data_IF_521587535173
#
_entry.id   IF_521587535173
#
_cell.length_a   1.000
_cell.length_b   1.000
_cell.length_c   1.000
_cell.angle_alpha   90.00
_cell.angle_beta   90.00
_cell.angle_gamma   90.00
#
_symmetry.space_group_name_H-M   'P 1'
#
loop_
_entity.id
_entity.type
_entity.pdbx_description
1 polymer ?
#
# COMPACT_ATOMS: atom_id res chain seq x y z
N UNK A 1 4.74 21.60 2.81
CA UNK A 1 4.71 20.35 2.31
C UNK A 1 3.19 19.97 3.44
N UNK A 2 1.86 19.98 2.54
CA UNK A 2 0.96 19.49 3.80
C UNK A 2 0.63 18.24 3.41
N UNK A 3 1.12 17.44 3.92
CA UNK A 3 0.74 16.01 3.40
C UNK A 3 -0.86 15.47 3.93
N UNK A 4 -1.44 16.21 2.72
CA UNK A 4 -2.92 15.37 2.63
C UNK A 4 -3.12 14.12 3.00
N UNK A 5 -3.55 14.03 4.76
CA UNK A 5 -3.91 12.62 5.10
C UNK A 5 -5.26 12.00 4.80
N UNK A 6 -4.45 11.41 3.33
CA UNK A 6 -5.07 9.99 2.85
C UNK A 6 -4.85 9.04 3.50
N UNK A 7 -5.03 8.89 4.76
CA UNK A 7 -4.75 7.77 5.68
C UNK A 7 -6.33 7.15 5.30
N UNK A 8 -6.67 6.51 4.45
CA UNK A 8 -7.74 5.60 4.24
C UNK A 8 -7.75 4.39 3.92
N UNK A 9 -7.94 3.22 4.89
CA UNK A 9 -8.18 2.00 5.40
C UNK A 9 -7.28 0.90 5.39
N UNK A 10 -5.33 1.67 5.83
CA UNK A 10 -4.55 0.77 6.57
C UNK A 10 -4.68 0.51 8.11
N UNK A 11 -5.18 2.01 8.80
CA UNK A 11 -5.35 2.49 10.21
C UNK A 11 -6.41 1.26 10.92
N UNK A 12 -7.17 0.62 10.13
CA UNK A 12 -8.13 -0.60 11.01
C UNK A 12 -7.66 -1.54 11.45
N UNK A 13 -6.35 -2.07 11.49
CA UNK A 13 -6.25 -3.38 11.81
C UNK A 13 -5.47 -3.12 13.25
N UNK A 14 -5.21 -2.70 14.06
CA UNK A 14 -4.63 -2.58 15.53
C UNK A 14 -5.30 -1.68 16.43
N UNK A 15 -6.26 -2.79 16.96
CA UNK A 15 -6.99 -2.28 18.18
C UNK A 15 -8.59 -1.66 18.06
N UNK A 16 -9.48 -2.79 18.39
CA UNK A 16 -11.10 -2.48 18.50
C UNK A 16 -10.94 -1.27 19.44
N UNK A 17 -10.98 -0.57 18.72
CA UNK A 17 -12.29 0.55 19.39
C UNK A 17 -12.89 1.47 18.03
N UNK A 18 -13.84 1.47 18.72
CA UNK A 18 -15.22 2.42 17.83
C UNK A 18 -15.32 3.28 18.87
N UNK A 19 -14.54 4.96 18.24
CA UNK A 19 -15.04 5.94 18.76
C UNK A 19 -16.45 6.32 17.32
N UNK A 20 -17.22 6.30 18.47
CA UNK A 20 -18.61 7.04 18.17
C UNK A 20 -18.29 8.28 18.29
N UNK A 21 -18.94 8.70 17.09
CA UNK A 21 -18.92 10.62 16.60
C UNK A 21 -19.76 11.39 17.70
N UNK A 22 -19.32 12.28 17.92
CA UNK A 22 -19.74 13.37 18.74
C UNK A 22 -18.93 14.85 18.47
N UNK A 23 -19.07 15.60 17.91
CA UNK A 23 -19.27 16.93 17.46
C UNK A 23 -18.40 18.04 18.16
N UNK A 24 -17.83 19.10 18.19
CA UNK A 24 -17.79 19.95 18.95
C UNK A 24 -16.67 21.13 17.79
N UNK A 25 -17.63 22.15 17.30
CA UNK A 25 -16.90 23.22 16.42
C UNK A 25 -15.55 24.02 17.55
N UNK A 26 -14.44 25.04 16.62
CA UNK A 26 -13.33 25.14 16.94
C UNK A 26 -13.87 26.60 17.87
N UNK A 27 -12.75 26.76 19.09
CA UNK A 27 -12.92 28.27 19.28
C UNK A 27 -11.29 29.14 18.94
N UNK A 28 -11.65 30.30 18.46
CA UNK A 28 -10.77 31.04 18.04
C UNK A 28 -10.06 31.32 19.09
N UNK A 29 -8.54 31.72 18.31
CA UNK A 29 -7.45 32.55 19.11
C UNK A 29 -7.37 33.23 18.31
N UNK A 30 -7.21 35.01 18.26
CA UNK A 30 -6.60 36.17 17.87
C UNK A 30 -5.32 36.41 18.61
N UNK A 31 -4.70 36.72 17.57
CA UNK A 31 -3.46 37.27 17.72
C UNK A 31 -1.72 37.21 17.96
N UNK A 32 -1.50 37.07 17.01
CA UNK A 32 0.37 38.16 17.33
C UNK A 32 0.88 37.89 16.00
N UNK A 33 0.17 40.06 15.31
CA UNK A 33 1.66 40.10 14.79
C UNK A 33 3.26 40.44 15.19
N UNK A 34 4.04 39.94 14.07
CA UNK A 34 5.63 40.02 14.01
C UNK A 34 5.70 39.56 12.87
N UNK A 35 6.47 40.57 11.60
CA UNK A 35 7.05 40.61 10.77
C UNK A 35 8.40 40.16 10.87
N UNK A 36 8.84 38.67 10.59
CA UNK A 36 10.33 38.36 10.49
C UNK A 36 10.48 37.56 9.18
N UNK A 37 11.26 38.29 8.18
CA UNK A 37 12.30 38.22 7.11
C UNK A 37 12.60 37.25 7.18
N UNK A 38 12.49 36.05 6.68
CA UNK A 38 13.13 35.12 6.35
C UNK A 38 14.31 35.01 5.42
N UNK A 39 15.45 34.92 5.91
CA UNK A 39 16.69 34.84 4.45
C UNK A 39 16.33 33.16 4.23
N UNK A 40 16.91 33.06 2.62
CA UNK A 40 16.82 31.77 1.96
C UNK A 40 18.04 31.14 2.42
N UNK A 41 18.11 30.50 3.65
CA UNK A 41 19.49 30.00 4.14
C UNK A 41 19.25 28.42 3.50
N UNK A 42 19.32 28.14 2.07
CA UNK A 42 19.39 26.75 1.40
C UNK A 42 20.67 25.97 2.18
N UNK A 43 20.48 25.76 3.75
CA UNK A 43 21.63 24.61 3.92
C UNK A 43 20.50 23.61 3.48
N UNK A 44 21.46 22.42 2.44
CA UNK A 44 20.98 20.77 2.31
C UNK A 44 20.88 20.69 3.52
N UNK A 45 20.05 20.17 3.84
CA UNK A 45 19.58 19.06 5.35
C UNK A 45 19.77 17.67 4.62
N UNK A 46 21.15 17.31 4.57
CA UNK A 46 21.15 16.08 4.27
C UNK A 46 19.93 15.35 4.93
N UNK A 47 19.44 14.43 3.98
CA UNK A 47 18.29 13.30 4.49
C UNK A 47 19.14 12.50 5.31
N UNK A 48 19.19 12.24 6.25
CA UNK A 48 19.52 11.22 7.21
C UNK A 48 18.46 9.42 7.17
N UNK A 49 19.18 8.96 6.01
CA UNK A 49 18.44 8.09 5.91
C UNK A 49 18.25 6.34 6.94
N UNK A 50 17.45 6.32 6.88
CA UNK A 50 17.27 5.03 8.34
C UNK A 50 18.06 4.25 7.96
N UNK A 51 18.42 3.30 9.40
CA UNK A 51 19.29 2.54 9.28
C UNK A 51 18.72 1.12 9.19
N UNK A 52 19.26 -0.11 8.81
CA UNK A 52 18.43 -1.30 8.41
C UNK A 52 18.32 -2.14 9.69
N UNK A 53 18.28 -1.38 11.38
CA UNK A 53 17.96 -2.06 12.58
C UNK A 53 16.55 -1.97 12.54
N UNK A 54 16.43 -0.26 12.25
CA UNK A 54 15.15 0.59 12.05
C UNK A 54 14.26 0.02 11.02
N UNK A 55 14.50 -0.21 10.16
CA UNK A 55 14.10 -0.94 8.66
C UNK A 55 13.22 -2.26 9.02
N UNK A 56 13.93 -3.16 10.17
CA UNK A 56 13.66 -4.13 10.10
C UNK A 56 12.49 -4.85 11.59
N UNK A 57 12.50 -3.68 12.47
CA UNK A 57 11.92 -3.63 13.63
C UNK A 57 11.05 -2.63 14.28
N UNK A 58 11.10 -1.35 13.45
CA UNK A 58 10.33 0.07 14.37
C UNK A 58 9.15 -0.36 13.58
N UNK A 59 7.78 0.68 14.52
CA UNK A 59 6.41 0.77 13.85
C UNK A 59 6.18 0.91 12.57
N UNK A 60 4.85 0.59 12.12
CA UNK A 60 4.02 0.61 11.10
C UNK A 60 4.70 2.58 11.00
N UNK A 61 4.06 3.38 11.52
CA UNK A 61 3.95 4.73 11.14
C UNK A 61 5.30 4.89 11.37
N UNK A 62 6.60 4.54 11.91
CA UNK A 62 7.93 5.13 11.78
C UNK A 62 8.36 4.70 10.07
N UNK A 63 7.81 3.05 9.85
CA UNK A 63 8.00 2.85 8.26
C UNK A 63 7.73 3.18 7.54
N UNK A 64 6.37 3.83 7.64
CA UNK A 64 5.92 4.86 6.53
C UNK A 64 6.81 6.01 6.48
N UNK A 65 7.36 6.87 7.33
CA UNK A 65 8.42 8.02 7.50
C UNK A 65 9.44 7.48 6.86
N UNK A 66 9.94 6.33 7.18
CA UNK A 66 11.29 5.55 6.59
C UNK A 66 11.12 5.04 5.05
N UNK A 67 10.34 4.93 4.47
CA UNK A 67 9.83 4.90 2.76
C UNK A 67 9.90 6.20 2.25
N UNK A 68 9.22 7.04 2.37
CA UNK A 68 9.08 8.28 2.40
C UNK A 68 9.84 9.40 2.16
N UNK A 69 11.46 8.88 2.72
CA UNK A 69 13.02 9.33 2.34
C UNK A 69 13.25 8.98 1.23
N UNK A 70 13.52 7.52 1.15
CA UNK A 70 14.04 6.49 0.17
C UNK A 70 13.00 5.96 -1.50
N UNK A 71 11.89 6.41 -1.08
CA UNK A 71 11.21 5.85 -2.34
C UNK A 71 11.37 6.50 -3.60
N UNK A 72 11.71 7.78 -3.19
CA UNK A 72 11.68 9.02 -4.28
C UNK A 72 13.27 8.64 -5.34
N UNK A 73 14.16 7.86 -4.56
CA UNK A 73 15.49 7.69 -5.00
C UNK A 73 14.90 6.52 -5.68
N UNK A 74 14.14 5.76 -5.82
CA UNK A 74 13.85 4.55 -6.84
C UNK A 74 14.25 4.86 -7.92
N UNK A 75 14.16 6.00 -8.95
CA UNK A 75 13.97 6.64 -9.73
C UNK A 75 15.62 7.55 -9.84
N UNK A 76 16.32 7.00 -9.86
CA UNK A 76 18.05 7.27 -9.37
C UNK A 76 18.53 6.04 -9.47
N UNK A 77 19.70 6.28 -10.85
CA UNK A 77 20.38 4.58 -11.19
C UNK A 77 21.61 4.73 -10.27
N UNK A 78 22.03 5.94 -9.69
CA UNK A 78 23.23 5.28 -8.83
C UNK A 78 23.08 5.57 -7.11
N UNK A 79 21.88 5.26 -6.97
CA UNK A 79 21.46 5.07 -5.34
C UNK A 79 20.95 3.80 -5.02
N UNK A 80 21.51 2.81 -4.45
CA UNK A 80 21.10 1.53 -4.66
C UNK A 80 20.53 1.53 -2.92
N UNK A 81 18.90 1.16 -3.53
CA UNK A 81 17.97 1.10 -2.13
C UNK A 81 17.40 -0.43 -1.87
N UNK A 82 18.07 -1.25 -2.72
CA UNK A 82 17.54 -2.43 -2.44
C UNK A 82 17.58 -2.92 -0.92
N UNK A 83 18.78 -3.19 -0.19
CA UNK A 83 19.18 -3.82 1.44
C UNK A 83 18.13 -3.10 1.85
N UNK A 84 18.02 -1.89 2.11
CA UNK A 84 16.64 -1.40 2.95
C UNK A 84 15.39 -1.42 2.28
N UNK A 85 14.76 -1.54 1.36
CA UNK A 85 13.55 -2.47 0.68
C UNK A 85 13.19 -3.71 1.68
N UNK A 86 14.29 -4.41 1.40
CA UNK A 86 14.30 -5.85 1.41
C UNK A 86 14.08 -5.84 3.02
N UNK A 87 15.22 -4.88 3.81
CA UNK A 87 15.14 -4.82 5.54
C UNK A 87 13.56 -4.44 6.08
N UNK A 88 12.95 -3.69 5.37
CA UNK A 88 11.94 -3.17 5.19
C UNK A 88 10.72 -4.19 5.23
N UNK A 89 10.56 -5.01 3.95
CA UNK A 89 10.21 -5.91 3.60
C UNK A 89 10.26 -7.55 4.22
N UNK A 90 11.00 -7.40 5.67
CA UNK A 90 10.99 -8.50 6.41
C UNK A 90 9.94 -8.82 7.47
N UNK A 91 9.47 -7.93 7.51
CA UNK A 91 8.05 -7.96 8.80
C UNK A 91 7.09 -7.40 7.79
N UNK A 92 5.70 -7.63 8.51
CA UNK A 92 4.60 -7.12 8.44
C UNK A 92 3.89 -5.51 8.20
N UNK A 93 4.64 -4.92 9.69
CA UNK A 93 4.67 -3.65 9.58
C UNK A 93 5.56 -2.78 8.61
N UNK A 94 7.02 -3.16 7.80
CA UNK A 94 7.42 -2.36 7.41
C UNK A 94 7.27 -2.83 5.74
N UNK A 95 6.30 -3.69 5.23
CA UNK A 95 5.56 -3.91 4.23
C UNK A 95 4.66 -3.29 3.90
N UNK A 96 3.75 -3.02 5.09
CA UNK A 96 2.67 -1.80 4.84
C UNK A 96 2.37 -0.53 4.63
N UNK A 97 4.58 -0.22 5.43
CA UNK A 97 4.82 1.18 5.61
C UNK A 97 5.24 1.47 4.29
N UNK A 98 6.14 0.42 3.83
CA UNK A 98 6.20 0.56 1.96
C UNK A 98 5.73 0.82 1.27
N UNK A 99 4.29 0.02 1.30
CA UNK A 99 3.13 0.27 0.13
C UNK A 99 2.57 1.65 0.25
N UNK A 100 2.24 2.16 1.81
CA UNK A 100 1.40 3.06 1.73
C UNK A 100 2.17 4.42 1.18
N UNK A 101 3.73 4.41 1.18
CA UNK A 101 4.40 5.25 0.67
C UNK A 101 4.44 5.26 -0.52
N UNK A 102 5.01 3.86 -0.94
CA UNK A 102 5.23 4.26 -2.82
C UNK A 102 3.50 3.79 -3.85
N UNK A 103 2.91 3.31 -3.37
CA UNK A 103 1.55 3.66 -3.80
C UNK A 103 0.63 4.61 -3.84
N UNK A 104 1.13 5.48 -2.86
CA UNK A 104 -0.19 6.30 -2.70
C UNK A 104 0.94 7.83 -2.86
N UNK A 105 2.75 7.49 -3.53
CA UNK A 105 2.75 9.33 -3.73
C UNK A 105 2.74 10.07 -4.54
N UNK A 106 2.56 11.22 -4.62
CA UNK A 106 2.19 12.21 -5.74
C UNK A 106 2.81 11.57 -6.90
N UNK A 107 2.36 11.94 -7.72
CA UNK A 107 2.57 11.61 -9.69
C UNK A 107 3.33 13.01 -10.05
N UNK A 108 4.55 12.65 -10.81
CA UNK A 108 5.23 11.63 -10.91
C UNK A 108 5.71 10.84 -10.25
N UNK A 109 5.58 9.56 -10.31
CA UNK A 109 6.38 8.48 -9.25
C UNK A 109 6.56 7.09 -9.95
N UNK A 110 7.90 6.82 -9.57
CA UNK A 110 8.12 5.26 -10.19
C UNK A 110 7.33 4.53 -9.34
N UNK A 111 6.41 4.41 -8.96
CA UNK A 111 5.37 3.72 -9.08
C UNK A 111 4.35 3.85 -10.20
N UNK A 112 4.20 5.15 -11.13
CA UNK A 112 3.50 5.44 -12.15
C UNK A 112 3.95 4.58 -13.66
N UNK A 113 5.09 4.01 -13.45
CA UNK A 113 6.00 2.99 -14.72
C UNK A 113 5.04 1.56 -14.48
N UNK A 114 4.79 1.23 -16.08
CA UNK A 114 4.47 0.13 -16.22
C UNK A 114 5.56 -1.02 -15.36
N UNK A 115 6.83 -0.89 -15.54
CA UNK A 115 7.59 -2.01 -14.56
C UNK A 115 8.27 -1.45 -14.05
N UNK A 116 8.00 -1.97 -12.33
CA UNK A 116 8.49 -1.80 -11.09
C UNK A 116 10.03 -1.61 -10.85
N UNK A 117 10.59 -0.62 -10.22
CA UNK A 117 12.19 -0.15 -10.44
C UNK A 117 13.07 -1.57 -9.91
N UNK A 118 14.41 -1.71 -10.59
CA UNK A 118 14.83 -2.86 -10.27
C UNK A 118 15.67 -3.05 -8.65
N UNK A 119 15.66 -2.05 -7.78
CA UNK A 119 15.89 -2.38 -6.42
C UNK A 119 14.64 -3.06 -5.71
N UNK A 120 13.38 -2.66 -5.91
CA UNK A 120 12.25 -2.75 -5.36
C UNK A 120 12.58 -4.38 -6.19
N UNK A 121 12.23 -4.42 -7.09
CA UNK A 121 12.40 -5.86 -7.87
C UNK A 121 13.15 -7.18 -6.89
N UNK A 122 14.52 -6.89 -7.05
CA UNK A 122 15.89 -7.71 -5.99
C UNK A 122 15.11 -7.49 -4.92
N UNK A 123 14.65 -6.64 -3.78
CA UNK A 123 13.56 -7.05 -2.65
C UNK A 123 12.71 -7.49 -2.54
N UNK A 124 11.56 -7.86 -3.53
CA UNK A 124 10.45 -8.49 -3.67
C UNK A 124 10.94 -10.00 -4.34
N UNK A 125 11.52 -10.21 -4.86
CA UNK A 125 12.60 -11.54 -5.47
C UNK A 125 13.19 -12.02 -4.03
N UNK A 126 14.15 -11.62 -3.38
CA UNK A 126 14.31 -12.22 -2.06
C UNK A 126 13.51 -12.86 -1.25
N UNK A 127 11.96 -11.58 -0.77
CA UNK A 127 10.95 -11.77 -0.11
C UNK A 127 9.75 -12.52 -0.72
N UNK A 128 10.09 -13.37 -2.04
CA UNK A 128 8.57 -13.67 -2.87
C UNK A 128 7.42 -14.95 -2.26
N UNK A 129 8.58 -15.33 -1.42
CA UNK A 129 7.78 -16.71 -0.41
C UNK A 129 7.37 -16.30 0.88
N UNK A 130 7.04 -15.21 1.44
CA UNK A 130 6.82 -14.22 2.53
C UNK A 130 5.08 -14.56 2.19
N UNK A 131 3.93 -15.12 2.69
CA UNK A 131 3.21 -15.33 3.14
C UNK A 131 2.30 -13.50 3.68
N UNK A 132 2.99 -12.58 4.09
CA UNK A 132 2.60 -11.61 4.70
C UNK A 132 2.74 -10.53 3.71
N UNK A 133 3.95 -10.93 2.11
CA UNK A 133 4.26 -10.04 1.55
C UNK A 133 3.00 -10.35 0.23
N UNK A 134 2.49 -11.66 0.18
CA UNK A 134 2.03 -12.20 -0.99
C UNK A 134 0.48 -11.63 -0.34
N UNK A 135 -0.20 -11.61 0.66
CA UNK A 135 -1.66 -11.23 1.47
C UNK A 135 -1.54 -9.83 0.98
N UNK A 136 -0.51 -8.80 1.59
CA UNK A 136 -0.41 -8.14 1.60
C UNK A 136 -1.06 -6.92 0.27
N UNK A 137 0.24 -7.59 -0.45
CA UNK A 137 0.32 -7.26 -1.64
C UNK A 137 -1.21 -7.76 -2.59
N UNK A 138 -1.79 -8.44 -2.71
CA UNK A 138 -3.26 -8.73 -2.39
C UNK A 138 -4.48 -7.50 -2.58
N UNK A 139 -4.47 -7.24 -0.82
CA UNK A 139 -4.62 -6.46 0.02
C UNK A 139 -4.87 -4.95 -1.09
N UNK A 140 -3.93 -4.53 -1.56
CA UNK A 140 -2.96 -3.65 -1.78
C UNK A 140 -3.40 -3.41 -3.18
N UNK A 141 -4.24 -4.00 -3.93
CA UNK A 141 -5.10 -4.47 -4.93
C UNK A 141 -6.60 -4.16 -4.90
N UNK A 142 -7.27 -5.49 -3.98
CA UNK A 142 -8.58 -5.61 -4.03
C UNK A 142 -9.08 -4.02 -3.17
N UNK A 143 -8.61 -3.73 -2.13
CA UNK A 143 -9.16 -2.62 -1.26
C UNK A 143 -9.47 -1.29 -1.92
N UNK A 144 -8.02 -0.73 -3.24
CA UNK A 144 -8.54 0.42 -3.58
C UNK A 144 -9.77 0.15 -4.90
N UNK A 145 -9.20 -1.76 -5.37
CA UNK A 145 -10.42 -1.37 -6.29
C UNK A 145 -11.67 -1.02 -6.28
N UNK A 146 -12.07 -2.20 -4.33
CA UNK A 146 -13.33 -1.61 -4.10
C UNK A 146 -13.61 -0.63 -4.03
N UNK A 147 -12.80 0.64 -2.98
CA UNK A 147 -12.83 1.81 -2.86
C UNK A 147 -13.79 2.78 -3.92
N UNK A 148 -12.93 2.31 -5.80
CA UNK A 148 -13.49 3.19 -6.43
C UNK A 148 -14.66 3.31 -6.52
N UNK A 149 -15.29 2.25 -6.20
CA UNK A 149 -16.91 2.72 -6.48
C UNK A 149 -17.95 2.72 -5.31
N UNK A 150 -17.01 2.91 -4.04
CA UNK A 150 -17.71 3.48 -2.75
C UNK A 150 -17.35 5.24 -2.46
N UNK A 151 -16.73 5.45 -2.88
CA UNK A 151 -16.38 6.91 -2.53
C UNK A 151 -17.24 7.76 -3.63
N UNK A 152 -18.09 8.55 -2.58
CA UNK A 152 -19.04 10.21 -3.19
C UNK A 152 -18.15 10.96 -4.41
N UNK A 153 -17.30 11.14 -3.33
CA UNK A 153 -16.06 12.03 -3.63
C UNK A 153 -15.14 11.42 -4.97
N UNK A 154 -14.92 12.61 -5.77
CA UNK A 154 -14.23 12.06 -7.14
C UNK A 154 -12.47 12.17 -6.74
N UNK A 155 -11.97 12.62 -5.80
CA UNK A 155 -10.80 12.81 -5.59
C UNK A 155 -10.17 11.71 -5.03
N UNK A 156 -11.09 11.29 -3.99
CA UNK A 156 -11.01 9.91 -3.21
C UNK A 156 -11.28 8.46 -4.06
N UNK A 157 -11.70 8.73 -5.29
CA UNK A 157 -12.08 7.77 -6.30
C UNK A 157 -11.01 7.24 -7.05
N UNK A 158 -10.40 8.32 -7.36
CA UNK A 158 -9.44 8.95 -8.22
C UNK A 158 -8.25 8.41 -7.49
N UNK A 159 -7.57 8.75 -6.31
CA UNK A 159 -6.95 8.06 -5.64
C UNK A 159 -6.73 6.81 -4.96
N UNK A 160 -8.06 5.70 -5.28
CA UNK A 160 -8.30 4.86 -5.13
C UNK A 160 -7.83 4.36 -6.27
N UNK A 161 -8.32 4.53 -7.83
CA UNK A 161 -8.15 4.11 -8.83
C UNK A 161 -6.59 3.97 -9.18
N UNK A 162 -5.60 5.27 -8.72
CA UNK A 162 -4.45 5.37 -8.57
C UNK A 162 -3.46 4.41 -8.15
N UNK A 163 -4.05 4.35 -6.60
CA UNK A 163 -3.39 2.98 -5.81
C UNK A 163 -3.84 1.63 -6.82
N UNK A 164 -5.24 1.30 -6.98
CA UNK A 164 -5.39 -0.11 -7.13
C UNK A 164 -4.21 -0.21 -8.62
N UNK A 165 -4.58 0.68 -9.49
CA UNK A 165 -3.35 0.60 -10.70
C UNK A 165 -1.67 0.12 -10.31
N UNK A 166 -1.33 0.87 -9.55
CA UNK A 166 0.08 0.98 -8.89
C UNK A 166 0.07 -0.58 -8.48
N UNK A 167 -0.87 -1.17 -7.20
CA UNK A 167 -0.88 -2.33 -6.80
C UNK A 167 -0.91 -3.11 -7.94
N UNK A 168 -1.69 -3.33 -8.63
CA UNK A 168 -1.90 -4.63 -9.44
C UNK A 168 -0.24 -4.45 -10.64
N UNK A 169 0.59 -3.54 -10.68
CA UNK A 169 2.01 -3.70 -11.52
C UNK A 169 2.60 -4.49 -10.25
N UNK A 170 2.56 -4.18 -8.93
CA UNK A 170 3.46 -4.65 -8.07
C UNK A 170 3.00 -5.93 -8.48
N UNK A 171 1.75 -6.46 -7.83
CA UNK A 171 1.34 -7.67 -8.06
C UNK A 171 1.66 -8.69 -8.82
N UNK A 172 1.29 -8.04 -10.34
CA UNK A 172 1.86 -8.62 -11.76
C UNK A 172 3.34 -9.30 -11.21
N UNK A 173 4.35 -8.37 -10.91
CA UNK A 173 5.46 -8.46 -10.92
C UNK A 173 5.96 -9.68 -9.80
N UNK A 174 5.04 -9.25 -8.74
CA UNK A 174 5.54 -11.20 -7.82
C UNK A 174 5.01 -11.87 -8.33
N UNK A 175 3.76 -12.22 -9.07
CA UNK A 175 3.14 -13.30 -9.24
C UNK A 175 4.07 -13.65 -10.23
N UNK A 176 4.71 -13.36 -11.47
CA UNK A 176 5.55 -13.91 -12.32
C UNK A 176 6.86 -13.97 -11.70
N UNK A 177 7.55 -13.55 -11.01
CA UNK A 177 8.97 -14.26 -9.73
C UNK A 177 8.12 -15.39 -8.97
N UNK A 178 6.84 -15.48 -8.39
CA UNK A 178 6.59 -16.41 -8.16
C UNK A 178 6.33 -18.12 -9.10
N UNK A 179 5.50 -17.56 -10.49
CA UNK A 179 5.69 -18.60 -11.23
C UNK A 179 7.22 -19.32 -11.77
N UNK A 180 8.50 -18.49 -11.96
CA UNK A 180 9.08 -18.52 -12.52
C UNK A 180 10.44 -19.45 -11.74
N UNK A 181 9.53 -19.46 -9.70
CA UNK A 181 10.24 -20.37 -9.06
C UNK A 181 9.59 -21.65 -8.66
N UNK A 182 8.24 -21.84 -9.05
CA UNK A 182 7.66 -22.98 -8.89
C UNK A 182 6.47 -22.83 -7.79
N UNK A 183 6.88 -21.57 -7.46
CA UNK A 183 6.00 -21.02 -6.11
C UNK A 183 4.37 -20.85 -7.00
N UNK A 184 3.44 -21.36 -6.16
CA UNK A 184 1.99 -21.22 -6.58
C UNK A 184 1.43 -20.36 -5.50
N UNK A 185 1.71 -19.82 -4.69
CA UNK A 185 1.22 -19.49 -3.47
C UNK A 185 0.38 -17.90 -3.58
N UNK A 186 0.67 -16.88 -4.46
CA UNK A 186 0.46 -16.12 -5.25
C UNK A 186 -0.95 -16.42 -6.33
N UNK A 187 -0.67 -17.25 -6.89
CA UNK A 187 -1.04 -17.59 -7.87
C UNK A 187 -2.84 -18.33 -7.07
N UNK A 188 -2.77 -19.33 -5.98
CA UNK A 188 -3.66 -19.48 -5.27
C UNK A 188 -4.66 -18.54 -4.51
N UNK A 189 -3.59 -17.57 -4.23
CA UNK A 189 -4.33 -16.52 -3.30
C UNK A 189 -5.22 -15.59 -4.34
N UNK A 190 -4.76 -15.38 -5.24
CA UNK A 190 -5.90 -14.35 -6.53
C UNK A 190 -6.43 -15.33 -6.94
N UNK A 191 -7.04 -16.67 -6.95
CA UNK A 191 -7.63 -17.62 -7.46
C UNK A 191 -8.60 -17.66 -6.04
N UNK A 192 -8.04 -17.75 -4.96
CA UNK A 192 -9.22 -17.67 -3.58
C UNK A 192 -10.23 -16.35 -3.95
N UNK A 193 -9.40 -15.04 -3.68
CA UNK A 193 -10.15 -13.80 -4.25
C UNK A 193 -11.24 -13.72 -5.13
N UNK A 194 -10.84 -14.59 -5.94
CA UNK A 194 -11.38 -14.53 -7.72
C UNK A 194 -12.84 -15.25 -7.32
N UNK A 195 -12.55 -16.04 -6.89
CA UNK A 195 -14.27 -17.53 -6.29
C UNK A 195 -14.83 -16.26 -5.36
N UNK A 196 -14.38 -15.88 -4.58
CA UNK A 196 -15.16 -15.33 -3.45
C UNK A 196 -15.84 -13.51 -4.34
N UNK A 197 -15.02 -13.06 -5.12
CA UNK A 197 -16.09 -11.82 -5.63
C UNK A 197 -16.74 -12.76 -6.77
N UNK A 198 -16.95 -13.59 -6.87
CA UNK A 198 -17.57 -14.72 -8.28
C UNK A 198 -18.88 -14.79 -7.21
N UNK A 199 -18.66 -14.90 -5.78
CA UNK A 199 -20.15 -15.63 -4.88
C UNK A 199 -19.85 -16.40 -4.39
N UNK A 200 -18.71 -17.47 -4.57
CA UNK A 200 -18.43 -18.81 -4.62
C UNK A 200 -18.40 -19.05 -2.98
N UNK A 201 -19.52 -18.97 -2.28
CA UNK A 201 -19.82 -18.90 -0.73
C UNK A 201 -19.08 -19.85 0.36
N UNK A 202 -19.81 -21.31 -1.05
CA UNK A 202 -19.58 -22.44 -0.22
C UNK A 202 -18.54 -23.39 -0.22
N UNK A 203 -16.89 -22.99 0.44
CA UNK A 203 -15.76 -23.85 0.02
C UNK A 203 -15.12 -24.05 1.49
N UNK A 204 -14.80 -25.01 1.37
CA UNK A 204 -13.66 -25.80 2.40
C UNK A 204 -12.39 -25.31 2.58
N UNK A 205 -12.19 -24.78 1.36
CA UNK A 205 -10.80 -24.40 0.97
C UNK A 205 -10.70 -23.09 2.16
N UNK A 206 -9.17 -22.84 2.66
CA UNK A 206 -9.20 -22.44 4.15
C UNK A 206 -8.74 -20.79 3.56
N UNK A 207 -8.11 -20.42 2.38
CA UNK A 207 -7.77 -19.16 1.76
C UNK A 207 -9.23 -19.03 1.24
N UNK A 208 -10.13 -19.23 0.74
CA UNK A 208 -11.39 -18.89 0.16
C UNK A 208 -12.16 -18.12 1.91
N UNK A 209 -12.00 -18.89 2.20
CA UNK A 209 -12.51 -18.64 3.63
C UNK A 209 -12.15 -17.60 4.80
N UNK A 210 -10.71 -17.35 4.18
CA UNK A 210 -10.08 -16.07 4.75
C UNK A 210 -11.04 -15.03 4.08
N UNK A 211 -10.81 -15.09 2.85
CA UNK A 211 -11.09 -14.31 1.55
C UNK A 211 -12.31 -13.73 1.92
N UNK A 212 -13.45 -14.75 2.10
CA UNK A 212 -14.85 -14.33 2.64
C UNK A 212 -14.86 -13.63 3.60
N UNK A 213 -14.23 -13.91 4.93
CA UNK A 213 -14.49 -13.04 6.08
C UNK A 213 -13.71 -11.61 6.06
N UNK A 214 -12.93 -11.40 4.98
CA UNK A 214 -12.30 -10.43 4.44
C UNK A 214 -13.28 -9.36 4.21
N UNK A 215 -14.31 -10.17 2.82
CA UNK A 215 -14.92 -9.00 2.17
C UNK A 215 -16.07 -9.49 2.67
N UNK A 216 -16.63 -9.91 3.67
CA UNK A 216 -17.91 -9.41 4.71
C UNK A 216 -17.34 -8.53 5.27
N UNK A 217 -16.03 -8.39 6.12
CA UNK A 217 -15.70 -7.12 6.90
C UNK A 217 -15.63 -5.81 6.83
N UNK A 218 -15.57 -5.97 5.31
CA UNK A 218 -15.29 -4.21 4.36
C UNK A 218 -16.49 -4.17 3.68
N UNK A 219 -17.30 -5.05 3.80
CA UNK A 219 -18.71 -4.65 3.49
C UNK A 219 -19.34 -4.55 1.75
N UNK A 220 -18.16 -5.37 1.02
CA UNK A 220 -18.40 -5.00 -0.44
C UNK A 220 -19.50 -5.53 -0.78
N UNK A 221 -19.96 -5.10 -1.59
CA UNK A 221 -21.29 -5.14 -2.98
C UNK A 221 -21.31 -5.69 -3.91
N UNK A 222 -21.91 -6.18 -4.64
CA UNK A 222 -21.78 -6.93 -6.09
C UNK A 222 -20.77 -6.16 -6.63
N UNK A 223 -20.93 -4.14 -7.05
CA UNK A 223 -20.72 -4.15 -7.81
C UNK A 223 -18.99 -3.94 -7.54
N UNK A 224 -18.41 -3.92 -6.21
CA UNK A 224 -17.15 -3.71 -5.82
C UNK A 224 -16.58 -5.70 -6.16
N UNK A 225 -17.87 -6.25 -5.73
CA UNK A 225 -16.78 -7.65 -6.06
C UNK A 225 -16.93 -7.78 -7.88
N UNK A 226 -17.26 -7.45 -8.77
CA UNK A 226 -17.50 -7.41 -10.07
C UNK A 226 -16.02 -6.68 -10.20
N UNK A 227 -15.71 -5.34 -10.20
CA UNK A 227 -14.53 -4.97 -10.15
C UNK A 227 -13.12 -5.38 -9.51
N UNK A 228 -13.40 -6.02 -8.32
CA UNK A 228 -12.16 -7.18 -7.63
C UNK A 228 -11.98 -8.27 -8.53
N UNK A 229 -13.13 -8.85 -9.09
CA UNK A 229 -13.25 -10.14 -9.77
C UNK A 229 -12.22 -9.84 -11.32
N UNK A 230 -13.01 -8.46 -12.03
CA UNK A 230 -12.00 -8.37 -13.23
C UNK A 230 -10.53 -7.89 -12.84
N UNK A 231 -10.31 -7.15 -11.72
CA UNK A 231 -8.51 -6.92 -11.20
C UNK A 231 -7.99 -8.10 -11.09
N UNK A 232 -8.54 -9.36 -10.47
CA UNK A 232 -8.29 -10.42 -10.48
C UNK A 232 -7.67 -11.35 -11.63
N UNK A 233 -8.98 -11.45 -12.56
CA UNK A 233 -8.51 -12.07 -14.12
C UNK A 233 -7.61 -10.96 -14.72
N UNK A 234 -7.38 -9.85 -14.74
CA UNK A 234 -6.66 -9.10 -15.81
C UNK A 234 -5.00 -9.07 -14.65
N UNK A 235 -4.56 -9.27 -13.58
CA UNK A 235 -3.78 -9.69 -12.63
C UNK A 235 -3.11 -11.25 -13.22
N UNK A 236 -3.97 -12.63 -13.27
CA UNK A 236 -3.52 -13.33 -13.85
C UNK A 236 -3.66 -14.30 -15.37
N UNK A 237 -3.73 -13.24 -16.35
CA UNK A 237 -3.56 -13.24 -17.54
C UNK A 237 -1.84 -13.01 -18.11
#
# INVERSE_FOLDING_TARGET
MRISLILVASLSLVNGFVLQSSSLYPQTINGLSSKTRFAASTSEEEIALPTLDQLKSDSFIDQVGYASQYVPLLSQEDIDVADMIEAQLSHSDGIRGFFVSYLTGDSPSPADEEVIPAPLKAALESQKSSSDLISLTCMNVIMPTGMITMHTDEELSNNSKMTSKRGIIVAKALLAMNKESGNVEMLKQCQAILKVAKGEVDSEDEDVKYWIEFFSKWGYGDKEKENIAKAMEDLMQ
#
